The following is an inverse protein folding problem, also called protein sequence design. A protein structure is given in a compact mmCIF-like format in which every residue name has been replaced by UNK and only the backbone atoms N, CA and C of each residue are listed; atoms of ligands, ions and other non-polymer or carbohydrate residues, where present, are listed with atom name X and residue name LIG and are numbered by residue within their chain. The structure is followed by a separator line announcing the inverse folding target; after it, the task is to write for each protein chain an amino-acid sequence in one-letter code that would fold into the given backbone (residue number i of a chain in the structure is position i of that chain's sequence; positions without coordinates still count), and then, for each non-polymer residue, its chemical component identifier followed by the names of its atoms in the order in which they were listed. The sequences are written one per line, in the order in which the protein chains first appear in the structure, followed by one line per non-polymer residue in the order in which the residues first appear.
data_IF_857377585145
#
_entry.id   IF_857377585145
#
_cell.length_a   1.000
_cell.length_b   1.000
_cell.length_c   1.000
_cell.angle_alpha   90.00
_cell.angle_beta   90.00
_cell.angle_gamma   90.00
#
_symmetry.space_group_name_H-M   'P 1'
#
loop_
_entity.id
_entity.type
_entity.pdbx_description
1 polymer ?
#
# COMPACT_ATOMS: atom_id res chain seq x y z
N UNK A 1 14.08 37.00 57.62
CA UNK A 1 12.91 35.69 57.81
C UNK A 1 11.93 36.14 57.12
N UNK A 2 11.01 35.11 56.44
CA UNK A 2 9.90 35.50 55.56
C UNK A 2 8.87 35.35 56.59
N UNK A 3 7.95 36.42 56.04
CA UNK A 3 6.52 36.21 57.16
C UNK A 3 5.59 35.14 56.58
N UNK A 4 5.27 34.46 57.84
CA UNK A 4 4.09 33.65 57.69
C UNK A 4 2.77 34.19 56.84
N UNK A 5 2.52 35.29 56.81
CA UNK A 5 1.68 35.46 55.33
C UNK A 5 2.65 35.00 54.15
N UNK A 6 3.64 35.44 54.00
CA UNK A 6 4.58 35.28 52.53
C UNK A 6 4.11 33.83 52.43
N UNK A 7 5.03 33.03 53.09
CA UNK A 7 4.79 31.27 53.15
C UNK A 7 3.01 30.95 52.27
N UNK A 8 2.13 31.33 53.33
CA UNK A 8 1.06 31.16 53.13
C UNK A 8 0.35 31.77 51.77
N UNK A 9 1.10 32.47 51.24
CA UNK A 9 1.12 32.78 49.74
C UNK A 9 1.43 31.82 48.35
N UNK A 10 2.91 31.57 49.07
CA UNK A 10 3.56 31.04 48.37
C UNK A 10 3.00 29.27 48.38
N UNK A 11 2.64 28.74 49.34
CA UNK A 11 1.86 27.66 49.12
C UNK A 11 0.81 27.44 48.72
N UNK A 12 -0.23 28.55 48.63
CA UNK A 12 -1.65 28.54 48.06
C UNK A 12 -1.04 28.79 46.75
N UNK A 13 -0.75 29.21 45.65
CA UNK A 13 0.39 29.57 44.92
C UNK A 13 0.88 28.28 43.93
N UNK A 14 1.52 27.40 44.41
CA UNK A 14 2.01 25.97 44.58
C UNK A 14 0.57 24.46 44.37
N UNK A 15 0.10 25.05 45.43
CA UNK A 15 -1.34 24.50 45.48
C UNK A 15 -2.20 24.19 44.31
N UNK A 16 -2.43 25.61 43.48
CA UNK A 16 -2.53 25.85 41.90
C UNK A 16 -2.07 25.41 40.52
N UNK A 17 -0.76 25.63 40.73
CA UNK A 17 0.31 24.91 39.84
C UNK A 17 0.38 23.37 39.88
N UNK A 18 0.10 22.79 40.96
CA UNK A 18 0.04 21.20 41.23
C UNK A 18 -1.49 20.67 40.76
N UNK A 19 -2.67 21.58 41.25
CA UNK A 19 -3.73 21.19 40.57
C UNK A 19 -4.18 21.34 38.69
N UNK A 20 -3.01 22.23 38.40
CA UNK A 20 -3.22 22.51 36.73
C UNK A 20 -2.32 21.14 36.23
N UNK A 21 -1.04 20.96 36.81
CA UNK A 21 -0.22 20.16 36.36
C UNK A 21 -1.70 18.78 36.45
N UNK A 22 -2.06 18.64 37.59
CA UNK A 22 -3.33 17.02 37.63
C UNK A 22 -3.81 17.05 36.44
N UNK A 23 -4.38 18.19 35.94
CA UNK A 23 -5.41 18.22 35.28
C UNK A 23 -4.54 18.23 33.41
N UNK A 24 -3.62 18.65 33.41
CA UNK A 24 -2.59 18.43 32.13
C UNK A 24 -2.44 17.14 31.97
N UNK A 25 -1.73 16.39 33.55
CA UNK A 25 -1.67 15.04 33.32
C UNK A 25 -2.51 14.04 32.55
N UNK A 26 -3.85 14.65 33.42
CA UNK A 26 -5.13 13.74 33.12
C UNK A 26 -5.72 13.42 31.28
N UNK A 27 -5.31 14.64 31.33
CA UNK A 27 -6.01 15.02 29.47
C UNK A 27 -4.47 14.44 28.97
N UNK A 28 -3.21 14.30 28.75
CA UNK A 28 -1.65 13.96 28.22
C UNK A 28 -2.46 12.29 28.49
N UNK A 29 -2.42 11.82 29.52
CA UNK A 29 -2.92 10.24 29.83
C UNK A 29 -4.27 9.84 28.80
N UNK A 30 -5.10 10.77 28.40
CA UNK A 30 -6.55 10.44 27.25
C UNK A 30 -5.97 10.84 26.09
N UNK A 31 -5.06 11.32 25.46
CA UNK A 31 -4.44 11.17 24.68
C UNK A 31 -3.42 10.32 24.38
N UNK A 32 -2.93 9.72 25.10
CA UNK A 32 -1.70 8.33 24.67
C UNK A 32 -2.64 7.19 24.93
N UNK A 33 -3.36 7.19 25.52
CA UNK A 33 -4.54 5.52 25.33
C UNK A 33 -4.89 5.89 23.82
N UNK A 34 -5.59 6.96 23.65
CA UNK A 34 -5.72 7.41 22.43
C UNK A 34 -5.00 7.13 21.47
N UNK A 35 -3.92 7.54 21.07
CA UNK A 35 -3.09 7.47 20.01
C UNK A 35 -2.17 6.10 20.21
N UNK A 36 -2.29 5.25 21.44
CA UNK A 36 -2.03 3.67 21.47
C UNK A 36 -3.28 2.86 20.78
N UNK A 37 -4.04 3.16 20.65
CA UNK A 37 -5.49 2.82 20.24
C UNK A 37 -5.22 2.32 19.24
N UNK A 38 -4.77 4.00 18.45
CA UNK A 38 -4.74 4.45 17.15
C UNK A 38 -3.75 3.80 15.87
N UNK A 39 -2.81 3.48 16.97
CA UNK A 39 -1.50 3.04 16.85
C UNK A 39 -2.07 1.52 16.19
N UNK A 40 -2.61 0.52 17.66
CA UNK A 40 -2.79 -0.70 17.35
C UNK A 40 -3.69 -1.05 16.03
N UNK A 41 -4.83 -0.27 15.67
CA UNK A 41 -5.61 -0.59 14.74
C UNK A 41 -5.14 -0.39 13.75
N UNK A 42 -3.85 0.68 13.49
CA UNK A 42 -3.41 1.10 12.11
C UNK A 42 -2.04 -0.03 11.66
N UNK A 43 -1.54 -0.57 12.81
CA UNK A 43 -0.76 -1.70 12.46
C UNK A 43 -1.32 -3.41 12.36
N UNK A 44 -2.49 -2.89 12.64
CA UNK A 44 -3.40 -4.29 12.39
C UNK A 44 -4.08 -4.02 10.79
N UNK A 45 -4.62 -3.05 10.21
CA UNK A 45 -5.46 -2.84 9.37
C UNK A 45 -3.72 -2.95 8.09
N UNK A 46 -2.96 -2.42 8.37
CA UNK A 46 -1.41 -2.34 7.57
C UNK A 46 -1.24 -4.13 7.05
N UNK A 47 -1.39 -4.66 8.51
CA UNK A 47 -0.93 -6.09 8.02
C UNK A 47 -2.10 -6.92 6.82
N UNK A 48 -2.97 -6.90 6.97
CA UNK A 48 -4.60 -7.16 6.33
C UNK A 48 -4.41 -6.54 4.99
N UNK A 49 -4.21 -5.48 5.15
CA UNK A 49 -4.22 -4.68 3.53
C UNK A 49 -2.62 -5.43 2.49
N UNK A 50 -1.77 -5.59 3.42
CA UNK A 50 -0.49 -6.12 2.82
C UNK A 50 -0.80 -7.96 2.52
N UNK A 51 -1.28 -8.27 3.44
CA UNK A 51 -1.88 -9.76 3.15
C UNK A 51 -2.56 -9.73 1.77
N UNK A 52 -3.98 -8.81 1.60
CA UNK A 52 -4.30 -8.75 0.38
C UNK A 52 -3.75 -8.12 -0.66
N UNK A 53 -2.99 -7.61 -0.41
CA UNK A 53 -1.86 -7.01 -1.99
C UNK A 53 -1.15 -8.44 -2.48
N UNK A 54 -0.45 -8.82 -1.09
CA UNK A 54 0.17 -10.04 -1.62
C UNK A 54 -0.54 -11.03 -2.42
N UNK A 55 -1.61 -11.33 -1.95
CA UNK A 55 -2.67 -12.24 -2.94
C UNK A 55 -3.23 -12.01 -4.00
N UNK A 56 -3.65 -10.41 -4.41
CA UNK A 56 -3.94 -10.22 -5.57
C UNK A 56 -3.06 -9.95 -6.67
N UNK A 57 -1.88 -9.51 -6.07
CA UNK A 57 -0.41 -9.38 -6.76
C UNK A 57 -0.28 -10.94 -7.15
N UNK A 58 -0.38 -11.76 -6.44
CA UNK A 58 -0.47 -13.21 -7.09
C UNK A 58 -1.01 -14.06 -8.02
N UNK A 59 -1.99 -13.43 -7.84
CA UNK A 59 -3.28 -13.88 -9.05
C UNK A 59 -3.11 -13.20 -9.97
N UNK A 60 -3.08 -11.95 -10.08
CA UNK A 60 -2.48 -10.96 -11.43
C UNK A 60 -1.47 -12.17 -12.09
N UNK A 61 -0.50 -12.14 -10.98
CA UNK A 61 1.12 -12.64 -11.86
C UNK A 61 0.49 -14.07 -12.54
N UNK A 62 -0.31 -15.21 -11.99
CA UNK A 62 -0.95 -16.40 -12.30
C UNK A 62 -1.77 -15.99 -13.06
N UNK A 63 -2.56 -15.18 -13.89
CA UNK A 63 -3.80 -14.51 -14.67
C UNK A 63 -3.12 -14.53 -16.22
N UNK A 64 -2.01 -13.59 -15.63
CA UNK A 64 -0.71 -13.47 -16.57
C UNK A 64 -0.35 -13.93 -17.48
N UNK A 65 0.24 -15.06 -16.59
CA UNK A 65 0.91 -16.37 -17.37
C UNK A 65 0.20 -16.99 -17.48
N UNK A 66 -1.14 -17.35 -17.62
CA UNK A 66 -2.20 -18.07 -18.02
C UNK A 66 -2.57 -17.77 -19.28
N UNK A 67 -2.96 -16.23 -19.56
CA UNK A 67 -3.11 -15.58 -20.62
C UNK A 67 -2.25 -15.70 -21.56
N UNK A 68 -0.76 -15.66 -21.35
CA UNK A 68 0.36 -16.15 -22.30
C UNK A 68 0.68 -17.39 -22.39
N UNK A 69 0.09 -18.43 -21.98
CA UNK A 69 0.30 -20.02 -21.79
C UNK A 69 0.28 -20.55 -23.28
N UNK A 70 -1.12 -20.01 -24.09
CA UNK A 70 -0.78 -19.94 -25.70
C UNK A 70 -0.54 -19.00 -26.58
N UNK A 71 0.17 -18.22 -26.21
CA UNK A 71 0.96 -17.26 -26.96
C UNK A 71 2.00 -17.53 -27.47
N UNK A 72 2.49 -17.22 -28.50
CA UNK A 72 4.33 -17.61 -28.91
C UNK A 72 4.84 -16.01 -29.08
N UNK A 73 5.57 -15.85 -28.26
CA UNK A 73 6.17 -14.49 -28.50
C UNK A 73 7.38 -14.70 -29.62
N UNK A 74 7.14 -14.07 -30.86
CA UNK A 74 8.18 -13.56 -32.11
C UNK A 74 8.95 -12.64 -31.88
N UNK A 75 10.54 -13.12 -31.57
CA UNK A 75 11.12 -12.00 -31.88
C UNK A 75 12.38 -11.65 -33.38
N UNK A 76 12.61 -10.50 -33.10
CA UNK A 76 13.15 -10.26 -34.76
C UNK A 76 12.52 -10.47 -35.95
N UNK A 77 11.33 -9.83 -35.62
CA UNK A 77 10.50 -9.51 -36.97
C UNK A 77 10.87 -7.96 -37.39
N UNK A 78 11.46 -7.36 -38.66
CA UNK A 78 11.84 -6.21 -38.68
C UNK A 78 10.18 -5.31 -38.72
N UNK A 79 10.18 -4.14 -37.94
CA UNK A 79 8.78 -3.57 -37.99
C UNK A 79 8.99 -2.68 -39.27
N UNK A 80 8.07 -2.23 -40.07
CA UNK A 80 8.14 -1.78 -41.11
C UNK A 80 6.54 -1.05 -41.41
N UNK A 81 6.51 0.79 -41.59
CA UNK A 81 5.31 1.15 -41.50
C UNK A 81 4.69 0.53 -42.19
N UNK A 82 3.15 0.03 -42.07
CA UNK A 82 2.45 -0.04 -42.73
C UNK A 82 2.09 -1.55 -43.22
N UNK A 83 3.14 -2.96 -42.34
CA UNK A 83 2.71 -3.64 -42.31
C UNK A 83 0.96 -4.32 -42.24
N UNK A 84 0.93 -5.74 -42.05
CA UNK A 84 -0.20 -6.17 -41.79
C UNK A 84 0.26 -7.85 -41.43
N UNK A 85 0.24 -8.17 -40.00
CA UNK A 85 0.67 -9.30 -39.03
C UNK A 85 0.02 -10.32 -39.62
N UNK A 86 -1.17 -10.47 -40.05
CA UNK A 86 -2.02 -11.66 -40.78
C UNK A 86 -1.34 -12.34 -41.84
N UNK A 87 -0.64 -11.17 -43.31
CA UNK A 87 0.27 -11.57 -43.95
C UNK A 87 1.70 -12.34 -43.28
N UNK A 88 2.27 -11.76 -42.41
CA UNK A 88 3.56 -12.14 -41.97
C UNK A 88 3.36 -13.32 -41.54
N UNK A 89 2.15 -13.19 -40.75
CA UNK A 89 1.72 -14.57 -40.08
C UNK A 89 1.50 -16.30 -40.76
N UNK A 90 0.63 -15.59 -42.08
CA UNK A 90 0.40 -16.48 -43.45
C UNK A 90 1.75 -16.93 -43.96
N UNK A 91 2.48 -15.93 -44.27
CA UNK A 91 3.95 -16.65 -44.64
C UNK A 91 4.72 -17.49 -44.10
N UNK A 92 4.86 -16.74 -42.48
CA UNK A 92 5.71 -17.79 -41.55
C UNK A 92 4.90 -19.09 -41.45
N UNK A 93 3.48 -19.53 -41.67
CA UNK A 93 3.18 -20.35 -40.81
C UNK A 93 3.05 -21.85 -42.07
N UNK A 94 3.30 -21.03 -43.22
CA UNK A 94 3.55 -21.74 -44.43
C UNK A 94 4.93 -21.94 -44.81
N UNK A 95 5.60 -21.64 -44.45
CA UNK A 95 7.37 -21.78 -43.97
C UNK A 95 7.20 -22.85 -42.98
N UNK A 96 6.48 -23.01 -42.27
CA UNK A 96 6.57 -23.87 -40.96
C UNK A 96 5.50 -25.37 -41.33
N UNK A 97 4.60 -25.27 -42.42
CA UNK A 97 3.91 -26.77 -42.74
C UNK A 97 2.61 -26.15 -41.97
N UNK A 98 2.25 -25.17 -41.56
CA UNK A 98 1.42 -24.74 -40.69
C UNK A 98 0.16 -23.75 -41.23
N UNK A 99 -1.06 -24.45 -41.88
CA UNK A 99 -1.73 -23.43 -42.59
C UNK A 99 -2.66 -22.16 -41.30
N UNK A 100 -2.63 -21.37 -41.52
CA UNK A 100 -2.32 -20.09 -40.52
C UNK A 100 -3.90 -19.30 -41.34
N UNK A 101 -4.88 -19.10 -40.85
CA UNK A 101 -5.79 -18.58 -41.44
C UNK A 101 -6.17 -16.65 -40.85
N UNK A 102 -6.81 -15.96 -41.19
CA UNK A 102 -7.34 -14.52 -40.67
C UNK A 102 -8.33 -14.52 -39.60
N UNK A 103 -9.03 -15.87 -39.30
CA UNK A 103 -9.59 -16.23 -38.47
C UNK A 103 -8.84 -17.11 -36.99
N UNK A 104 -7.55 -17.30 -36.95
CA UNK A 104 -6.58 -18.09 -36.03
C UNK A 104 -5.58 -16.44 -35.49
N UNK A 105 -5.96 -15.78 -35.33
CA UNK A 105 -4.89 -14.22 -35.33
C UNK A 105 -6.41 -13.96 -34.23
#
# INVERSE_FOLDING_TARGET
MPTNAELARDVKALSQEIEEMKKSLSVFNTLYENMKEKQEQLTSENKVLKKENEQLSKGLAESEQYSRLNNIEIKGIPCTQGEDCSKILEKSGKQLVCTVTSADV
#
